data_IF_401931849785
#
_entry.id   IF_401931849785
#
_cell.length_a   1.000
_cell.length_b   1.000
_cell.length_c   1.000
_cell.angle_alpha   90.00
_cell.angle_beta   90.00
_cell.angle_gamma   90.00
#
_symmetry.space_group_name_H-M   'P 1'
#
loop_
_entity.id
_entity.type
_entity.pdbx_description
1 polymer ?
#
# COMPACT_ATOMS: atom_id res chain seq x y z
N UNK A 1 -4.41 14.44 22.70
CA UNK A 1 -2.80 14.14 23.28
C UNK A 1 -2.20 13.12 22.09
N UNK A 2 -0.94 13.13 21.89
CA UNK A 2 -0.04 12.42 20.66
C UNK A 2 0.15 10.99 20.88
N UNK A 3 -0.03 10.64 20.16
CA UNK A 3 -0.02 8.87 20.08
C UNK A 3 1.65 8.39 20.21
N UNK A 4 2.10 7.28 21.18
CA UNK A 4 3.28 7.42 21.48
C UNK A 4 3.81 5.59 21.51
N UNK A 5 4.43 5.23 21.04
CA UNK A 5 4.96 3.65 20.32
C UNK A 5 6.38 3.70 21.28
N UNK A 6 5.76 2.26 21.66
CA UNK A 6 7.14 1.68 22.43
C UNK A 6 7.60 0.47 21.64
N UNK A 7 9.02 -0.06 22.47
CA UNK A 7 9.31 -1.26 21.95
C UNK A 7 8.56 -2.08 23.30
N UNK A 8 8.99 -3.55 23.26
CA UNK A 8 8.55 -4.19 24.23
C UNK A 8 9.38 -4.54 25.65
N UNK A 9 10.27 -3.39 25.94
CA UNK A 9 11.15 -3.15 26.79
C UNK A 9 10.52 -1.56 27.77
N UNK A 10 9.73 -1.07 26.77
CA UNK A 10 9.04 0.53 27.32
C UNK A 10 9.95 1.28 26.73
N UNK A 11 11.11 1.65 25.30
CA UNK A 11 11.61 2.09 25.03
C UNK A 11 10.94 3.39 23.76
N UNK A 12 10.95 4.25 23.58
CA UNK A 12 10.30 4.82 22.44
C UNK A 12 10.33 4.86 21.30
N UNK A 13 9.59 4.15 20.48
CA UNK A 13 9.89 3.85 18.72
C UNK A 13 9.48 5.55 18.17
N UNK A 14 8.52 5.90 18.32
CA UNK A 14 7.94 6.91 17.46
C UNK A 14 7.02 8.05 18.52
N UNK A 15 7.39 9.39 18.30
CA UNK A 15 6.15 10.06 18.88
C UNK A 15 5.25 10.48 17.81
N UNK A 16 4.12 9.93 17.97
CA UNK A 16 3.12 10.59 16.24
C UNK A 16 2.24 11.80 16.52
N UNK A 17 3.10 12.70 15.74
CA UNK A 17 2.59 14.01 16.03
C UNK A 17 1.13 14.30 14.73
N UNK A 18 0.59 14.96 15.27
CA UNK A 18 -0.73 15.37 14.86
C UNK A 18 -1.09 15.42 13.03
N UNK A 19 -2.41 15.00 12.31
CA UNK A 19 -2.42 15.20 10.77
C UNK A 19 -1.49 16.07 10.39
N UNK A 20 -1.06 16.04 9.31
CA UNK A 20 -0.19 16.97 8.52
C UNK A 20 -1.02 18.32 8.64
N UNK A 21 -0.60 19.85 8.83
CA UNK A 21 -1.19 21.20 8.99
C UNK A 21 -2.24 20.68 7.85
N UNK A 22 -3.36 21.19 8.57
CA UNK A 22 -4.67 20.78 7.29
C UNK A 22 -4.59 22.31 6.66
N UNK A 23 -3.85 22.51 5.24
CA UNK A 23 -3.76 23.88 5.07
C UNK A 23 -4.88 23.34 3.46
N UNK A 24 -6.01 24.29 3.47
CA UNK A 24 -6.74 23.99 2.70
C UNK A 24 -6.42 24.69 1.51
N UNK A 25 -6.25 23.87 0.11
CA UNK A 25 -6.32 24.65 -1.42
C UNK A 25 -6.82 24.51 -2.06
N UNK A 26 -7.00 26.00 -2.62
CA UNK A 26 -8.74 25.57 -3.26
C UNK A 26 -8.48 25.03 -4.94
N UNK A 27 -9.82 24.62 -5.10
CA UNK A 27 -9.39 23.89 -6.39
C UNK A 27 -8.79 24.31 -7.51
N UNK A 28 -8.83 25.60 -7.29
CA UNK A 28 -7.93 26.09 -9.03
C UNK A 28 -6.53 26.72 -8.73
N UNK A 29 -6.17 26.30 -7.38
CA UNK A 29 -4.42 26.19 -7.21
C UNK A 29 -4.37 24.77 -7.55
N UNK A 30 -4.92 23.87 -6.96
CA UNK A 30 -5.15 22.04 -7.18
C UNK A 30 -4.39 21.98 -8.97
N UNK A 31 -3.65 21.17 -9.06
CA UNK A 31 -2.69 21.16 -10.43
C UNK A 31 -3.96 20.38 -11.48
N UNK A 32 -4.41 20.76 -12.20
CA UNK A 32 -5.58 20.03 -13.58
C UNK A 32 -5.36 18.54 -13.50
N UNK A 33 -3.75 17.95 -13.43
CA UNK A 33 -3.44 16.78 -13.15
C UNK A 33 -3.98 15.67 -12.17
N UNK A 34 -3.71 16.23 -10.95
CA UNK A 34 -4.75 16.23 -9.90
C UNK A 34 -6.36 15.87 -9.72
N UNK A 35 -6.83 16.66 -10.54
CA UNK A 35 -8.73 16.96 -10.45
C UNK A 35 -9.06 15.66 -11.67
N UNK A 36 -7.88 15.58 -12.63
CA UNK A 36 -8.44 14.89 -13.31
C UNK A 36 -7.88 13.15 -13.20
N UNK A 37 -7.23 13.42 -12.76
CA UNK A 37 -6.73 11.60 -12.21
C UNK A 37 -7.43 11.17 -11.26
N UNK A 38 -7.79 12.33 -10.21
CA UNK A 38 -9.14 12.19 -8.86
C UNK A 38 -10.02 11.73 -9.78
N UNK A 39 -10.77 12.56 -10.46
CA UNK A 39 -12.52 11.72 -11.64
C UNK A 39 -11.83 10.96 -12.08
N UNK A 40 -10.89 10.36 -12.88
CA UNK A 40 -10.80 9.11 -13.90
C UNK A 40 -10.89 7.83 -12.97
N UNK A 41 -10.36 7.99 -11.78
CA UNK A 41 -10.26 7.14 -11.00
C UNK A 41 -11.36 6.56 -9.87
N UNK A 42 -12.27 7.88 -9.42
CA UNK A 42 -13.09 7.52 -8.57
C UNK A 42 -14.29 7.98 -8.85
N UNK A 43 -14.49 8.46 -9.81
CA UNK A 43 -16.09 8.61 -10.34
C UNK A 43 -15.98 9.49 -11.65
N UNK A 44 -15.80 8.67 -12.80
CA UNK A 44 -15.32 9.24 -14.52
C UNK A 44 -17.32 10.07 -14.68
N UNK A 45 -18.23 9.53 -14.17
CA UNK A 45 -19.30 10.41 -14.00
C UNK A 45 -19.61 11.81 -13.02
N UNK A 46 -18.46 12.50 -12.39
CA UNK A 46 -18.30 13.04 -11.59
C UNK A 46 -19.47 14.24 -11.66
N UNK A 47 -19.03 14.68 -13.12
CA UNK A 47 -19.77 16.43 -13.35
C UNK A 47 -21.06 16.25 -13.47
N UNK A 48 -21.72 14.89 -14.05
CA UNK A 48 -22.74 14.36 -14.74
C UNK A 48 -24.00 14.29 -13.80
N UNK A 49 -22.97 13.18 -12.70
CA UNK A 49 -24.48 12.29 -12.04
C UNK A 49 -24.69 13.53 -10.61
N UNK A 50 -25.82 13.38 -10.02
CA UNK A 50 -26.42 13.88 -8.88
C UNK A 50 -26.31 13.56 -7.74
N UNK A 51 -24.65 13.44 -7.27
CA UNK A 51 -24.54 13.24 -6.10
C UNK A 51 -24.16 11.54 -5.89
N UNK A 52 -25.11 10.56 -6.89
CA UNK A 52 -24.81 9.02 -6.85
C UNK A 52 -24.96 8.79 -8.43
N UNK A 53 -24.26 7.47 -8.83
CA UNK A 53 -24.29 7.12 -10.32
C UNK A 53 -25.11 5.99 -10.37
N UNK A 54 -26.01 6.02 -10.41
CA UNK A 54 -27.26 4.75 -10.59
C UNK A 54 -27.02 3.98 -11.05
N UNK A 55 -26.65 4.77 -12.68
CA UNK A 55 -25.84 2.94 -13.70
C UNK A 55 -24.76 2.43 -13.34
N UNK A 56 -23.99 3.13 -12.45
CA UNK A 56 -22.44 2.35 -11.74
C UNK A 56 -22.80 1.43 -10.61
N UNK A 57 -23.66 2.06 -9.63
CA UNK A 57 -24.56 1.05 -8.82
C UNK A 57 -25.06 0.42 -9.41
N UNK A 58 -25.70 0.03 -10.10
CA UNK A 58 -26.51 -1.43 -10.71
C UNK A 58 -25.37 -2.26 -11.48
N UNK A 59 -24.27 -1.45 -12.12
CA UNK A 59 -23.29 -1.98 -13.05
C UNK A 59 -22.09 -2.84 -12.00
N UNK A 60 -22.21 -2.36 -10.95
CA UNK A 60 -21.44 -2.91 -9.51
C UNK A 60 -22.16 -4.58 -9.04
N UNK A 61 -23.33 -4.04 -8.52
CA UNK A 61 -24.00 -5.18 -7.95
C UNK A 61 -24.44 -6.12 -8.86
N UNK A 62 -24.65 -5.77 -10.37
CA UNK A 62 -24.80 -7.14 -11.17
C UNK A 62 -23.68 -8.12 -11.55
N UNK A 63 -21.91 -7.17 -11.42
CA UNK A 63 -20.33 -7.77 -11.17
C UNK A 63 -20.41 -8.65 -10.10
N UNK A 64 -20.54 -8.01 -8.62
CA UNK A 64 -20.58 -8.69 -7.84
C UNK A 64 -21.31 -9.72 -7.43
N UNK A 65 -23.01 -9.71 -8.25
CA UNK A 65 -23.98 -10.87 -7.73
C UNK A 65 -23.16 -12.09 -8.61
N UNK A 66 -22.28 -11.74 -9.82
CA UNK A 66 -21.99 -13.01 -11.04
C UNK A 66 -20.74 -13.18 -10.52
N UNK A 67 -19.78 -12.62 -9.81
CA UNK A 67 -18.81 -13.02 -9.04
C UNK A 67 -18.30 -12.70 -7.56
N UNK A 68 -19.15 -13.58 -6.86
CA UNK A 68 -19.27 -13.22 -5.39
C UNK A 68 -18.21 -13.38 -4.76
N UNK A 69 -17.57 -14.31 -5.27
CA UNK A 69 -15.91 -14.23 -4.81
C UNK A 69 -14.67 -13.82 -5.07
N UNK A 70 -14.95 -12.66 -6.19
CA UNK A 70 -13.91 -11.98 -6.84
C UNK A 70 -13.92 -9.84 -6.04
N UNK A 71 -13.08 -9.54 -6.21
CA UNK A 71 -12.68 -8.30 -5.53
C UNK A 71 -13.96 -7.75 -5.79
N UNK A 72 -14.85 -7.11 -4.49
CA UNK A 72 -16.23 -6.18 -5.04
C UNK A 72 -15.49 -5.24 -6.18
N UNK A 73 -16.29 -4.60 -6.98
CA UNK A 73 -16.55 -3.79 -7.75
C UNK A 73 -17.18 -2.56 -7.19
N UNK A 74 -16.71 -1.53 -7.19
CA UNK A 74 -16.24 -0.22 -6.19
C UNK A 74 -17.60 0.42 -7.19
N UNK A 75 -18.73 1.27 -6.31
CA UNK A 75 -19.86 2.12 -7.27
C UNK A 75 -20.31 3.55 -6.52
N UNK A 76 -19.26 3.91 -5.90
CA UNK A 76 -19.16 5.18 -4.73
C UNK A 76 -18.56 6.30 -5.51
N UNK A 77 -19.55 7.24 -5.61
CA UNK A 77 -19.12 8.52 -5.94
C UNK A 77 -18.17 9.12 -5.08
N UNK A 78 -17.50 10.30 -6.03
CA UNK A 78 -16.53 11.09 -4.94
C UNK A 78 -17.64 12.07 -3.67
N UNK A 79 -18.77 12.57 -4.46
CA UNK A 79 -19.98 12.70 -3.48
C UNK A 79 -20.65 12.31 -1.99
N UNK A 80 -20.75 10.33 -2.35
CA UNK A 80 -20.56 9.60 -1.15
C UNK A 80 -19.49 9.79 -0.93
N UNK A 81 -18.53 9.20 -1.32
CA UNK A 81 -16.77 9.30 -0.32
C UNK A 81 -16.75 9.89 0.29
N UNK A 82 -17.17 11.61 0.24
CA UNK A 82 -16.92 12.90 1.17
C UNK A 82 -17.91 13.15 2.76
N UNK A 83 -18.79 12.92 1.79
CA UNK A 83 -20.01 12.75 2.77
C UNK A 83 -19.95 11.33 4.12
N UNK A 84 -19.55 10.24 3.46
CA UNK A 84 -19.00 9.44 4.04
C UNK A 84 -18.29 9.86 5.21
N UNK A 85 -17.07 10.19 4.90
CA UNK A 85 -16.22 10.98 5.69
C UNK A 85 -16.38 12.34 6.61
N UNK A 86 -17.22 13.01 6.14
CA UNK A 86 -17.45 14.58 7.12
C UNK A 86 -18.95 14.28 8.24
N UNK A 87 -19.72 13.36 7.58
CA UNK A 87 -20.95 12.82 8.13
C UNK A 87 -21.35 11.98 9.13
N UNK A 88 -20.62 11.06 8.92
CA UNK A 88 -20.62 9.67 9.25
C UNK A 88 -19.69 9.70 10.87
N UNK A 89 -20.24 8.93 12.38
CA UNK A 89 -18.28 8.83 13.19
C UNK A 89 -18.48 7.60 12.55
N UNK A 90 -17.29 7.37 13.41
CA UNK A 90 -16.37 6.17 12.68
C UNK A 90 -16.69 4.83 12.93
N UNK A 91 -17.46 4.71 13.67
CA UNK A 91 -18.69 3.50 13.69
C UNK A 91 -19.14 3.08 12.57
N UNK A 92 -20.19 4.21 12.45
CA UNK A 92 -20.83 4.62 11.51
C UNK A 92 -20.46 4.09 9.81
N UNK A 93 -19.32 4.83 9.97
CA UNK A 93 -18.50 4.77 8.65
C UNK A 93 -17.73 3.38 8.52
N UNK A 94 -17.34 2.85 9.10
CA UNK A 94 -17.11 1.24 9.08
C UNK A 94 -18.10 0.14 8.99
N UNK A 95 -19.24 0.66 9.35
CA UNK A 95 -20.25 -0.68 9.92
C UNK A 95 -20.77 -0.86 8.01
N UNK A 96 -20.00 -2.42 7.69
CA UNK A 96 -20.61 -2.87 6.80
C UNK A 96 -22.73 -3.31 6.57
N UNK A 97 -23.07 -2.25 6.40
CA UNK A 97 -24.89 -2.05 6.34
C UNK A 97 -25.63 -1.53 5.39
N UNK A 98 -26.48 -1.86 4.78
CA UNK A 98 -27.47 -1.72 3.51
C UNK A 98 -27.83 -0.23 4.23
N UNK A 99 -28.55 -0.12 5.68
CA UNK A 99 -28.68 1.38 6.00
C UNK A 99 -28.11 2.67 5.90
N UNK A 100 -26.66 2.14 6.15
CA UNK A 100 -25.71 3.45 6.21
C UNK A 100 -25.47 3.65 4.49
N UNK A 101 -25.91 2.67 3.30
CA UNK A 101 -25.37 2.84 2.35
C UNK A 101 -26.21 3.67 1.73
N UNK A 102 -27.73 3.71 2.39
CA UNK A 102 -29.29 4.59 1.76
C UNK A 102 -29.02 5.77 2.66
N UNK A 103 -28.38 5.59 3.48
CA UNK A 103 -28.22 6.97 4.12
C UNK A 103 -26.92 7.93 3.26
N UNK A 104 -26.06 7.33 3.06
CA UNK A 104 -25.36 7.92 2.00
C UNK A 104 -25.36 8.31 0.50
N UNK A 105 -26.05 7.92 0.05
CA UNK A 105 -26.94 8.34 -1.27
C UNK A 105 -27.85 9.00 -1.05
N UNK A 106 -28.56 9.11 -0.08
CA UNK A 106 -29.51 10.26 0.44
C UNK A 106 -28.77 11.51 0.38
N UNK A 107 -27.77 11.50 1.90
CA UNK A 107 -27.12 12.46 2.04
C UNK A 107 -25.74 13.17 0.61
N UNK A 108 -25.68 12.17 -0.03
CA UNK A 108 -24.78 12.95 -1.32
C UNK A 108 -25.76 13.48 -2.41
N UNK A 109 -27.55 13.01 -2.47
CA UNK A 109 -28.19 13.76 -3.48
C UNK A 109 -28.10 15.04 -2.62
N UNK A 110 -28.78 15.61 -1.43
CA UNK A 110 -28.74 16.59 -0.53
C UNK A 110 -27.54 17.43 -0.79
N UNK A 111 -26.07 16.95 -0.44
CA UNK A 111 -25.23 17.74 -0.63
C UNK A 111 -25.04 18.44 -2.11
N UNK A 112 -25.42 17.34 -2.90
CA UNK A 112 -25.54 17.82 -4.61
C UNK A 112 -26.19 19.11 -4.83
N UNK A 113 -27.33 18.83 -4.03
CA UNK A 113 -28.34 20.14 -3.83
C UNK A 113 -27.94 21.15 -3.49
N UNK A 114 -26.89 21.56 -2.33
CA UNK A 114 -26.70 22.83 -1.97
C UNK A 114 -25.16 23.22 -2.08
N UNK A 115 -24.55 22.28 -2.73
CA UNK A 115 -23.25 22.74 -2.81
C UNK A 115 -23.10 22.21 -4.59
N UNK A 116 -22.02 22.97 -5.36
CA UNK A 116 -22.25 23.24 -6.73
C UNK A 116 -20.79 21.68 -6.61
N UNK A 117 -20.34 21.19 -8.19
CA UNK A 117 -19.38 19.91 -8.31
C UNK A 117 -17.79 20.61 -7.66
N UNK A 118 -17.42 21.74 -8.30
CA UNK A 118 -16.52 22.05 -8.20
C UNK A 118 -16.30 22.48 -6.57
N UNK A 119 -17.53 22.90 -5.72
CA UNK A 119 -16.81 22.86 -3.88
C UNK A 119 -16.92 21.51 -3.46
N UNK A 120 -17.85 20.63 -4.16
CA UNK A 120 -18.06 19.11 -4.00
C UNK A 120 -16.31 18.76 -3.72
N UNK A 121 -15.81 18.50 -4.80
CA UNK A 121 -14.26 18.08 -5.24
C UNK A 121 -13.45 18.85 -4.66
N UNK A 122 -13.34 20.11 -4.43
CA UNK A 122 -12.12 20.86 -3.27
C UNK A 122 -12.83 20.36 -1.81
N UNK A 123 -13.73 20.31 -1.08
CA UNK A 123 -14.20 19.34 0.16
C UNK A 123 -13.43 18.08 -0.43
N UNK A 124 -13.75 17.34 -0.99
CA UNK A 124 -13.28 16.44 -1.50
C UNK A 124 -11.67 15.80 -1.16
N UNK A 125 -11.14 16.79 -1.62
CA UNK A 125 -9.55 17.06 -2.25
C UNK A 125 -8.73 17.31 -0.64
N UNK A 126 -9.84 18.14 -0.04
CA UNK A 126 -9.19 18.60 1.14
C UNK A 126 -8.90 17.72 2.43
N UNK A 127 -9.96 16.72 2.44
CA UNK A 127 -10.14 15.85 3.07
C UNK A 127 -10.28 14.57 2.86
N UNK A 128 -9.90 14.45 2.30
CA UNK A 128 -9.45 12.12 2.03
C UNK A 128 -8.11 11.89 2.19
N UNK A 129 -8.64 10.67 3.01
CA UNK A 129 -7.06 10.31 3.78
C UNK A 129 -6.32 9.30 2.76
N UNK A 130 -5.07 10.07 2.52
CA UNK A 130 -3.77 9.65 1.79
C UNK A 130 -3.06 8.28 2.25
N UNK A 131 -3.43 8.22 3.35
CA UNK A 131 -2.38 7.41 4.10
C UNK A 131 -1.62 8.41 4.39
N UNK A 132 -0.34 7.83 5.43
CA UNK A 132 0.33 8.55 6.38
C UNK A 132 0.58 9.86 7.13
N UNK A 133 -0.62 9.73 7.86
CA UNK A 133 -2.06 10.56 8.55
C UNK A 133 -1.75 11.85 7.24
N UNK A 134 -1.88 11.72 6.47
CA UNK A 134 -1.85 12.86 4.90
C UNK A 134 -3.54 12.81 5.25
N UNK A 135 -4.07 14.01 5.36
CA UNK A 135 -5.43 14.51 5.11
C UNK A 135 -5.60 15.59 4.22
N UNK A 136 -6.03 15.29 3.02
CA UNK A 136 -6.11 16.64 2.24
C UNK A 136 -4.91 16.68 1.17
N UNK A 137 -5.14 16.99 -0.05
CA UNK A 137 -4.23 16.82 -0.87
C UNK A 137 -2.82 17.79 -0.90
N UNK A 138 -2.64 18.41 -0.16
CA UNK A 138 -1.66 19.32 0.40
C UNK A 138 -0.55 18.86 1.41
N UNK A 139 -1.67 17.96 2.64
CA UNK A 139 -0.76 17.26 3.79
C UNK A 139 0.02 16.29 2.97
N UNK A 140 -0.66 15.73 1.63
CA UNK A 140 -0.44 14.18 0.91
C UNK A 140 1.12 14.60 0.02
N UNK A 141 0.52 15.95 -0.59
CA UNK A 141 2.52 16.38 -1.31
C UNK A 141 3.46 16.37 0.03
N UNK A 142 3.16 17.48 1.27
CA UNK A 142 4.40 17.44 2.10
C UNK A 142 4.70 16.42 2.19
N UNK A 143 3.64 14.95 2.61
CA UNK A 143 4.05 13.86 3.56
C UNK A 143 4.71 13.16 2.55
N UNK A 144 4.89 12.99 0.77
CA UNK A 144 5.14 11.96 0.23
C UNK A 144 6.36 12.71 -0.31
N UNK A 145 6.36 14.09 -0.74
CA UNK A 145 7.12 14.70 -2.07
C UNK A 145 7.93 16.01 -0.81
N UNK A 146 7.48 16.02 0.07
CA UNK A 146 8.12 17.74 0.66
C UNK A 146 7.75 19.03 0.25
N UNK A 147 6.79 19.15 -0.68
CA UNK A 147 6.09 19.98 -1.69
C UNK A 147 4.97 20.58 -1.60
N UNK A 148 4.55 21.59 -2.09
CA UNK A 148 2.88 21.99 -2.20
C UNK A 148 2.43 20.96 -3.11
N UNK A 149 0.87 20.57 -3.17
CA UNK A 149 0.29 20.23 -3.64
C UNK A 149 -0.14 20.77 -5.27
N UNK A 150 0.37 22.25 -5.10
CA UNK A 150 0.36 23.00 -6.53
C UNK A 150 1.51 22.73 -7.44
N UNK A 151 2.57 22.16 -7.37
CA UNK A 151 3.78 21.56 -7.65
C UNK A 151 3.85 20.47 -7.95
N UNK A 152 2.67 19.63 -7.98
CA UNK A 152 2.71 17.81 -8.01
C UNK A 152 2.48 17.59 -10.18
N UNK A 153 3.40 17.34 -10.33
CA UNK A 153 4.05 16.30 -11.67
C UNK A 153 2.48 15.62 -11.92
N UNK A 154 2.46 15.00 -13.15
CA UNK A 154 1.50 14.32 -13.98
C UNK A 154 1.39 12.76 -13.08
N UNK A 155 3.37 12.28 -12.63
CA UNK A 155 3.70 11.36 -12.17
C UNK A 155 2.86 11.27 -10.98
N UNK A 156 3.29 11.95 -9.75
CA UNK A 156 3.12 12.55 -8.43
C UNK A 156 1.56 12.77 -8.62
N UNK A 157 0.89 13.04 -9.04
CA UNK A 157 -0.69 13.25 -9.20
C UNK A 157 -1.77 12.23 -9.53
N UNK A 158 -1.21 11.51 -10.45
CA UNK A 158 -1.55 10.26 -10.46
C UNK A 158 -1.34 9.06 -9.26
N UNK A 159 -0.16 9.33 -8.74
CA UNK A 159 -0.11 8.00 -7.34
C UNK A 159 -0.81 8.77 -6.25
N UNK A 160 -1.07 9.78 -5.73
CA UNK A 160 -1.34 10.01 -4.57
C UNK A 160 -3.19 9.69 -5.11
N UNK A 161 -3.75 10.46 -6.55
CA UNK A 161 -4.85 9.85 -6.74
C UNK A 161 -5.47 8.53 -6.72
N UNK A 162 -4.19 7.89 -6.73
CA UNK A 162 -4.58 6.46 -6.56
C UNK A 162 -4.76 5.66 -5.47
N UNK A 163 -4.17 6.18 -4.16
CA UNK A 163 -4.35 6.17 -2.56
C UNK A 163 -5.53 6.10 -1.87
N UNK A 164 -5.77 6.97 -1.97
CA UNK A 164 -7.71 6.90 -1.46
C UNK A 164 -8.59 5.47 -1.45
N UNK A 165 -8.10 4.73 -2.35
CA UNK A 165 -9.10 3.71 -2.21
C UNK A 165 -8.57 2.55 -1.39
N UNK A 166 -7.14 2.67 -0.89
CA UNK A 166 -6.46 1.58 -0.21
C UNK A 166 -5.47 2.34 0.68
N UNK A 167 -5.22 3.25 1.10
CA UNK A 167 -4.35 3.93 1.95
C UNK A 167 -3.12 3.20 2.31
N UNK A 168 -3.15 2.20 3.09
CA UNK A 168 -2.03 1.19 3.79
C UNK A 168 -1.56 0.05 2.61
N UNK A 169 -2.60 -0.17 1.61
CA UNK A 169 -1.82 -1.31 0.90
C UNK A 169 -1.45 -0.78 -0.19
N UNK A 170 -1.79 0.65 -0.53
CA UNK A 170 -1.07 1.08 -1.54
C UNK A 170 -0.11 2.11 -1.09
N UNK A 171 0.33 2.14 0.00
CA UNK A 171 1.20 3.36 0.48
C UNK A 171 2.67 2.97 -0.28
N UNK A 172 3.09 3.98 -1.36
CA UNK A 172 4.06 3.35 -2.26
C UNK A 172 5.43 2.96 -0.69
N UNK A 173 5.72 3.97 0.01
CA UNK A 173 6.66 3.64 1.18
C UNK A 173 6.58 2.33 1.45
N UNK A 174 5.40 1.50 1.22
CA UNK A 174 5.74 0.14 2.44
C UNK A 174 5.49 -1.12 1.00
N UNK A 175 4.75 -0.52 -0.06
CA UNK A 175 4.27 -1.31 -1.15
C UNK A 175 4.43 -0.73 -2.65
N UNK A 176 5.33 0.00 -2.95
CA UNK A 176 5.50 0.29 -4.34
C UNK A 176 4.97 -0.09 -5.64
N UNK A 177 5.30 -1.39 -5.99
CA UNK A 177 4.80 -2.11 -6.44
C UNK A 177 3.43 -1.88 -6.68
N UNK A 178 2.57 -2.21 -5.98
CA UNK A 178 1.17 -2.09 -5.53
C UNK A 178 0.48 -0.56 -6.21
N UNK A 179 1.12 0.53 -5.80
CA UNK A 179 1.31 1.83 -5.57
C UNK A 179 1.79 2.13 -7.55
N UNK A 180 2.81 1.52 -7.59
CA UNK A 180 2.92 1.65 -8.98
C UNK A 180 2.03 1.51 -9.59
N UNK A 181 1.14 0.00 -9.78
CA UNK A 181 0.05 -0.66 -10.49
C UNK A 181 -1.09 0.30 -10.30
N UNK A 182 -1.27 0.51 -9.53
CA UNK A 182 -2.77 1.53 -9.47
C UNK A 182 -2.32 2.83 -10.14
N UNK A 183 -0.95 3.28 -10.26
CA UNK A 183 -0.62 4.56 -10.95
C UNK A 183 -0.82 4.12 -12.48
N UNK A 184 -0.24 3.19 -12.82
CA UNK A 184 -0.37 2.86 -14.16
C UNK A 184 -2.35 2.90 -14.45
N UNK A 185 -3.03 2.18 -13.71
CA UNK A 185 -4.35 2.23 -13.92
C UNK A 185 -4.66 3.82 -13.95
N UNK A 186 -4.53 4.37 -13.01
CA UNK A 186 -5.12 5.71 -12.95
C UNK A 186 -5.03 6.49 -14.64
N UNK A 187 -3.33 6.41 -14.74
CA UNK A 187 -3.06 6.83 -16.14
C UNK A 187 -3.44 6.51 -17.20
N UNK A 188 -4.04 5.34 -17.41
CA UNK A 188 -4.91 4.56 -18.74
C UNK A 188 -6.40 5.71 -18.71
N UNK A 189 -6.80 5.18 -17.37
CA UNK A 189 -8.33 5.75 -17.28
C UNK A 189 -8.26 7.46 -17.21
N UNK A 190 -7.54 8.09 -16.97
CA UNK A 190 -6.89 9.58 -17.35
C UNK A 190 -6.72 9.43 -19.05
N UNK A 191 -6.08 8.89 -20.11
CA UNK A 191 -6.24 8.62 -21.58
C UNK A 191 -6.93 8.01 -22.28
N UNK A 192 -7.86 7.23 -21.67
CA UNK A 192 -9.21 6.77 -21.87
C UNK A 192 -10.38 7.80 -22.20
N UNK A 193 -10.25 8.74 -20.94
CA UNK A 193 -10.97 9.93 -20.82
C UNK A 193 -11.02 11.21 -21.62
N UNK A 194 -9.69 11.26 -22.49
CA UNK A 194 -9.11 12.02 -23.16
C UNK A 194 -8.40 13.49 -21.87
N UNK A 195 -7.87 12.74 -20.97
CA UNK A 195 -7.38 14.03 -20.22
C UNK A 195 -6.05 14.24 -20.55
N UNK A 196 -5.33 13.24 -21.18
CA UNK A 196 -3.88 13.12 -21.36
C UNK A 196 -3.89 11.94 -22.94
N UNK A 197 -2.47 12.52 -23.24
CA UNK A 197 -2.53 11.19 -24.26
C UNK A 197 -1.43 9.68 -23.70
N UNK A 198 -2.01 8.46 -24.69
CA UNK A 198 -1.24 7.64 -24.47
C UNK A 198 0.25 7.98 -23.87
N UNK A 199 1.03 8.61 -25.04
CA UNK A 199 2.40 8.74 -24.83
C UNK A 199 2.68 9.58 -23.37
N UNK A 200 1.67 10.50 -22.90
CA UNK A 200 2.01 11.15 -21.76
C UNK A 200 2.02 10.05 -20.57
N UNK A 201 0.69 9.70 -20.80
CA UNK A 201 0.69 8.51 -19.78
C UNK A 201 2.38 7.81 -19.70
N UNK A 202 2.18 6.77 -20.11
CA UNK A 202 3.31 6.34 -20.82
C UNK A 202 4.96 7.03 -20.34
N UNK A 203 5.25 8.22 -20.66
CA UNK A 203 5.88 9.39 -19.63
C UNK A 203 5.81 9.43 -18.34
N UNK A 204 4.62 9.49 -17.76
CA UNK A 204 4.39 9.93 -16.59
C UNK A 204 4.68 8.58 -15.27
N UNK A 205 4.40 7.53 -16.29
CA UNK A 205 4.79 6.22 -15.46
C UNK A 205 6.04 6.38 -15.03
N UNK A 206 6.98 6.47 -16.16
CA UNK A 206 8.64 6.35 -15.95
C UNK A 206 9.39 7.12 -15.83
N UNK A 207 8.43 8.23 -14.84
CA UNK A 207 9.23 9.21 -14.46
C UNK A 207 9.73 8.65 -13.05
N UNK A 208 10.96 8.99 -12.54
CA UNK A 208 11.54 8.58 -10.99
C UNK A 208 10.52 9.34 -9.87
N UNK A 209 10.08 8.69 -9.23
CA UNK A 209 9.49 9.48 -7.91
C UNK A 209 10.47 9.24 -7.00
N UNK A 210 10.48 10.94 -6.37
CA UNK A 210 11.19 11.02 -5.38
C UNK A 210 10.90 11.10 -3.82
N UNK A 211 10.76 10.23 -2.94
CA UNK A 211 9.63 10.65 -2.12
C UNK A 211 10.54 11.41 -1.18
N UNK A 212 10.05 12.43 0.37
CA UNK A 212 10.35 13.40 1.32
C UNK A 212 10.89 12.64 2.83
N UNK A 213 11.86 12.86 3.03
CA UNK A 213 12.58 12.67 4.49
C UNK A 213 11.63 13.24 5.43
N UNK A 214 11.35 12.46 6.23
CA UNK A 214 10.71 12.14 7.35
C UNK A 214 11.82 12.93 8.75
N UNK A 215 11.58 13.95 8.75
CA UNK A 215 12.75 14.18 9.95
C UNK A 215 12.24 13.69 11.38
N UNK A 216 11.54 13.13 11.41
CA UNK A 216 11.40 12.92 12.50
C UNK A 216 12.14 11.82 13.30
N UNK A 217 12.19 12.07 14.34
CA UNK A 217 13.87 11.10 15.38
C UNK A 217 12.45 9.36 15.31
N UNK A 218 12.70 9.02 14.12
CA UNK A 218 12.47 7.52 14.10
C UNK A 218 13.48 6.45 14.47
N UNK A 219 12.82 5.85 15.63
CA UNK A 219 13.63 4.38 16.02
C UNK A 219 12.96 3.51 15.07
N UNK A 220 14.33 2.74 14.53
CA UNK A 220 13.72 1.33 14.06
C UNK A 220 12.51 1.60 12.70
N UNK A 221 12.79 2.84 11.53
CA UNK A 221 11.63 3.44 11.25
C UNK A 221 11.24 2.50 10.10
N UNK A 222 11.29 1.46 9.58
CA UNK A 222 10.42 0.28 9.00
C UNK A 222 9.66 -0.51 9.60
N UNK A 223 9.71 -0.79 10.96
CA UNK A 223 8.89 -1.17 12.19
C UNK A 223 8.30 -0.45 12.40
N UNK A 224 8.54 0.97 12.42
CA UNK A 224 7.68 2.22 13.42
C UNK A 224 6.16 2.61 12.24
N UNK A 225 6.92 2.76 11.00
CA UNK A 225 6.10 2.90 10.13
C UNK A 225 5.34 1.91 10.00
N UNK A 226 5.34 0.66 10.13
CA UNK A 226 4.52 -0.47 9.67
C UNK A 226 3.78 -1.00 11.45
N UNK A 227 4.36 -0.87 12.15
CA UNK A 227 3.34 -0.32 13.26
C UNK A 227 2.16 0.62 13.51
N UNK A 228 2.99 1.96 13.16
CA UNK A 228 1.72 2.89 12.88
C UNK A 228 0.48 2.63 11.48
N UNK A 229 0.53 1.79 10.92
CA UNK A 229 -0.13 1.49 9.30
C UNK A 229 -1.08 0.08 10.31
N UNK A 230 -0.73 -0.76 10.62
CA UNK A 230 -1.26 -1.82 11.69
C UNK A 230 -2.27 -0.80 12.79
N UNK A 231 -1.74 0.47 13.52
CA UNK A 231 -2.98 0.86 14.24
C UNK A 231 -3.91 1.61 13.32
N UNK A 232 -3.58 2.45 12.34
CA UNK A 232 -4.58 3.21 11.37
C UNK A 232 -5.35 2.14 10.82
N UNK A 233 -5.47 1.51 10.46
CA UNK A 233 -6.22 -0.25 10.52
C UNK A 233 -7.25 -0.79 11.36
N UNK A 234 -6.81 -0.69 12.57
CA UNK A 234 -7.08 -1.36 13.96
C UNK A 234 -7.96 -0.06 14.18
N UNK A 235 -8.15 1.09 14.60
CA UNK A 235 -8.23 2.07 15.51
C UNK A 235 -8.59 3.62 14.04
N UNK A 236 -8.46 3.37 13.48
CA UNK A 236 -8.55 4.79 12.25
C UNK A 236 -7.25 5.72 12.56
N UNK A 237 -7.17 6.08 11.35
CA UNK A 237 -5.74 7.30 11.47
C UNK A 237 -6.20 8.78 12.32
N UNK A 238 -7.62 8.96 12.26
CA UNK A 238 -8.01 10.12 13.58
C UNK A 238 -7.61 9.31 14.47
N UNK A 239 -7.99 8.61 15.31
CA UNK A 239 -7.69 8.05 16.55
C UNK A 239 -6.01 7.72 16.78
N UNK A 240 -5.47 7.22 15.60
CA UNK A 240 -4.09 6.91 15.45
C UNK A 240 -3.19 8.83 16.22
N UNK A 241 -3.51 9.89 15.38
CA UNK A 241 -3.31 10.59 15.34
C UNK A 241 -3.55 11.72 16.62
N UNK A 242 -4.64 11.99 16.91
CA UNK A 242 -5.33 12.67 17.74
C UNK A 242 -5.72 11.98 19.11
N UNK A 243 -5.69 10.84 19.40
CA UNK A 243 -6.67 9.46 20.37
C UNK A 243 -5.62 9.65 21.94
N UNK A 244 -4.00 10.06 21.36
CA UNK A 244 -3.10 10.01 23.04
C UNK A 244 -2.43 8.42 23.12
N UNK A 245 -2.96 7.63 21.99
CA UNK A 245 -2.36 6.43 22.33
C UNK A 245 -1.48 5.96 23.29
N UNK A 246 -1.51 4.93 23.78
CA UNK A 246 -0.19 4.87 24.32
C UNK A 246 0.27 2.81 24.30
N UNK A 247 1.13 2.61 22.94
CA UNK A 247 1.08 1.39 22.33
C UNK A 247 2.37 0.57 22.83
N UNK A 248 2.80 -0.60 22.71
CA UNK A 248 3.70 -1.36 23.47
C UNK A 248 3.42 -2.51 22.04
N UNK A 249 4.68 -2.11 21.91
CA UNK A 249 4.63 -3.39 20.20
C UNK A 249 5.75 -4.76 20.68
N UNK A 250 5.92 -5.79 19.82
CA UNK A 250 6.61 -6.57 20.19
C UNK A 250 8.21 -6.38 19.51
N UNK A 251 8.47 -5.67 18.75
CA UNK A 251 9.82 -5.21 18.49
C UNK A 251 11.23 -5.03 19.72
N UNK A 252 12.02 -6.14 19.59
CA UNK A 252 13.24 -5.30 20.75
C UNK A 252 13.94 -4.65 20.58
N UNK A 253 14.42 -3.58 20.48
CA UNK A 253 15.64 -2.17 20.19
C UNK A 253 16.90 -3.07 20.11
N UNK A 254 17.04 -4.29 20.88
CA UNK A 254 18.39 -4.43 21.19
C UNK A 254 18.76 -5.73 20.04
N UNK A 255 17.74 -6.42 19.43
CA UNK A 255 17.48 -7.45 18.36
C UNK A 255 17.71 -6.56 17.15
N UNK A 256 16.89 -5.61 17.19
CA UNK A 256 16.43 -4.14 16.13
C UNK A 256 17.95 -3.84 15.76
N UNK A 257 19.09 -3.12 16.97
CA UNK A 257 20.13 -2.91 16.53
C UNK A 257 21.24 -3.50 16.34
N UNK A 258 20.72 -4.85 16.96
CA UNK A 258 21.60 -5.81 16.32
C UNK A 258 21.29 -6.70 14.40
N UNK A 259 20.02 -6.51 14.31
CA UNK A 259 19.82 -6.90 12.82
C UNK A 259 20.61 -5.52 11.45
N UNK A 260 20.29 -4.57 12.19
CA UNK A 260 20.72 -3.28 11.29
C UNK A 260 22.08 -3.42 11.15
N UNK A 261 23.01 -3.45 12.28
CA UNK A 261 24.42 -3.54 12.52
C UNK A 261 24.58 -4.88 11.33
N UNK A 262 24.24 -6.00 11.78
CA UNK A 262 25.05 -6.99 10.64
C UNK A 262 24.37 -6.61 9.30
N UNK A 263 23.22 -6.12 9.12
CA UNK A 263 23.07 -5.90 7.40
C UNK A 263 23.63 -4.77 6.74
N UNK A 264 24.63 -3.66 7.63
CA UNK A 264 24.78 -3.28 7.28
C UNK A 264 26.65 -3.48 6.79
N UNK A 265 26.91 -4.36 7.71
CA UNK A 265 28.43 -5.31 7.99
C UNK A 265 28.21 -5.96 6.38
N UNK A 266 27.14 -6.77 6.81
CA UNK A 266 27.19 -8.11 5.35
C UNK A 266 27.49 -6.71 3.90
N UNK A 267 26.39 -5.85 3.75
CA UNK A 267 25.95 -5.37 2.48
C UNK A 267 27.52 -4.75 1.84
N UNK A 268 28.38 -4.11 3.29
CA UNK A 268 29.63 -3.48 2.78
C UNK A 268 31.16 -4.37 2.64
N UNK A 269 30.62 -5.75 3.36
CA UNK A 269 31.79 -6.64 3.24
C UNK A 269 31.76 -7.36 1.56
N UNK A 270 30.46 -7.30 1.29
CA UNK A 270 30.35 -7.77 -0.17
C UNK A 270 30.70 -6.94 -1.47
N UNK A 271 30.08 -4.97 -1.12
CA UNK A 271 31.01 -4.38 -1.60
C UNK A 271 30.18 -4.09 -3.16
N UNK A 272 30.14 -2.99 -3.68
CA UNK A 272 29.32 -2.60 -4.89
C UNK A 272 29.84 -3.63 -5.73
N UNK A 273 30.92 -4.20 -5.80
CA UNK A 273 30.87 -4.52 -7.60
C UNK A 273 30.19 -6.01 -7.92
N UNK A 274 29.25 -6.27 -6.70
CA UNK A 274 28.36 -7.61 -6.83
C UNK A 274 27.13 -7.15 -7.06
N UNK A 275 26.75 -5.42 -6.62
CA UNK A 275 25.54 -5.07 -7.23
C UNK A 275 25.03 -4.97 -6.08
N UNK A 276 25.30 -5.56 -4.78
CA UNK A 276 24.51 -5.84 -3.17
C UNK A 276 24.77 -4.61 -2.80
N UNK A 277 24.06 -3.78 -2.65
CA UNK A 277 23.66 -2.28 -2.21
C UNK A 277 22.51 -2.45 -1.06
N UNK A 278 21.69 -3.06 -0.96
CA UNK A 278 20.86 -3.12 -0.05
C UNK A 278 20.33 -4.81 0.33
N UNK A 279 19.86 -4.71 2.03
CA UNK A 279 19.11 -5.71 2.32
C UNK A 279 18.06 -5.31 3.31
N UNK A 280 16.76 -6.65 3.63
CA UNK A 280 15.67 -6.64 4.43
C UNK A 280 16.02 -7.91 5.64
N UNK A 281 15.80 -7.47 6.48
CA UNK A 281 15.43 -8.67 7.72
C UNK A 281 14.31 -8.88 8.39
N UNK A 282 13.67 -9.86 8.54
CA UNK A 282 12.63 -10.10 9.64
C UNK A 282 13.12 -11.31 10.04
N UNK A 283 13.22 -11.06 12.13
CA UNK A 283 13.34 -11.79 12.59
C UNK A 283 12.06 -12.13 14.05
N UNK A 284 11.51 -13.22 13.93
CA UNK A 284 10.44 -13.86 14.32
C UNK A 284 10.22 -14.76 15.21
N UNK A 285 9.32 -14.62 16.53
CA UNK A 285 9.56 -15.02 17.87
C UNK A 285 8.76 -17.06 17.51
N UNK A 286 9.24 -17.79 17.27
CA UNK A 286 8.63 -18.97 16.92
C UNK A 286 7.50 -19.27 17.62
N UNK A 287 6.47 -20.19 17.27
CA UNK A 287 5.13 -19.91 18.45
C UNK A 287 4.13 -18.96 18.59
N UNK A 288 4.90 -17.77 18.52
CA UNK A 288 3.76 -16.52 18.89
C UNK A 288 3.88 -15.56 17.79
N UNK A 289 5.08 -15.63 16.57
CA UNK A 289 4.57 -14.49 15.16
C UNK A 289 5.78 -13.17 15.63
N UNK A 290 5.60 -12.95 16.73
CA UNK A 290 6.09 -11.68 17.56
C UNK A 290 7.08 -11.30 15.89
N UNK A 291 6.93 -9.99 16.00
CA UNK A 291 8.40 -9.45 15.49
C UNK A 291 9.09 -8.79 16.42
N UNK A 292 10.38 -9.40 16.59
CA UNK A 292 11.46 -8.93 17.07
C UNK A 292 12.10 -7.69 16.52
N UNK A 293 12.72 -8.01 15.05
CA UNK A 293 13.25 -6.83 14.38
C UNK A 293 12.55 -7.25 13.05
N UNK A 294 12.59 -5.82 12.25
CA UNK A 294 12.37 -5.72 11.13
C UNK A 294 13.07 -4.59 10.71
N UNK A 295 14.19 -5.27 9.47
CA UNK A 295 14.25 -3.53 8.50
C UNK A 295 13.92 -3.90 7.32
N UNK A 296 13.62 -3.29 6.51
CA UNK A 296 13.58 -3.04 5.07
C UNK A 296 14.58 -2.74 4.27
N UNK A 297 15.42 -2.10 4.63
CA UNK A 297 16.78 -1.57 4.37
C UNK A 297 18.18 -1.33 5.22
N UNK A 298 19.35 -1.38 4.49
CA UNK A 298 20.34 -1.51 5.09
C UNK A 298 20.70 0.58 6.40
N UNK A 299 19.93 1.50 5.02
CA UNK A 299 19.78 2.95 5.70
C UNK A 299 18.48 3.48 5.03
N UNK A 300 17.95 3.55 5.84
CA UNK A 300 16.33 4.25 5.61
C UNK A 300 16.17 5.90 5.01
N UNK A 301 17.75 6.71 5.27
CA UNK A 301 17.45 8.19 5.04
C UNK A 301 18.47 7.79 3.42
N UNK A 302 18.59 6.31 2.73
CA UNK A 302 19.36 6.72 1.51
C UNK A 302 18.74 6.74 0.80
N UNK A 303 18.36 7.46 -0.26
CA UNK A 303 17.65 7.59 -1.55
C UNK A 303 18.02 6.78 -2.58
N UNK A 304 19.66 6.44 -2.51
CA UNK A 304 20.31 5.99 -4.11
C UNK A 304 19.80 4.41 -4.16
N UNK A 305 19.32 3.84 -3.02
CA UNK A 305 19.23 2.57 -2.25
C UNK A 305 17.36 2.34 -2.29
N UNK A 306 16.64 3.12 -2.51
CA UNK A 306 15.35 3.11 -2.08
C UNK A 306 15.00 3.32 -0.48
N UNK A 307 15.79 3.38 0.05
CA UNK A 307 16.07 3.39 1.74
C UNK A 307 15.12 2.97 2.43
N UNK A 308 13.61 4.33 1.99
CA UNK A 308 12.78 4.23 2.91
C UNK A 308 11.73 3.13 2.47
N UNK A 309 11.60 2.60 1.55
CA UNK A 309 11.20 1.46 0.65
C UNK A 309 11.11 0.09 1.69
N UNK A 310 10.07 -0.17 2.33
CA UNK A 310 10.13 -1.44 3.16
C UNK A 310 10.18 -3.08 2.36
N UNK A 311 11.19 -2.89 2.05
CA UNK A 311 11.94 -4.15 1.46
C UNK A 311 11.20 -5.68 1.87
N UNK A 312 11.52 -5.37 3.69
CA UNK A 312 10.88 -6.59 4.22
C UNK A 312 9.14 -7.03 3.79
N UNK A 313 8.46 -6.01 3.44
CA UNK A 313 6.92 -6.07 3.19
C UNK A 313 6.63 -6.25 2.06
N UNK A 314 7.80 -6.48 0.58
CA UNK A 314 7.46 -5.94 -1.02
C UNK A 314 7.53 -7.37 -1.25
N UNK A 315 6.82 -8.09 -2.16
CA UNK A 315 6.67 -9.16 -2.83
C UNK A 315 7.91 -9.26 -3.46
N UNK A 316 8.52 -10.60 -3.32
CA UNK A 316 10.08 -10.74 -3.82
C UNK A 316 10.45 -12.66 -4.57
N UNK A 317 10.89 -11.94 -5.63
CA UNK A 317 10.71 -13.94 -5.91
C UNK A 317 11.69 -14.53 -4.81
N UNK A 318 11.11 -15.94 -4.07
CA UNK A 318 11.96 -16.40 -3.35
C UNK A 318 12.75 -17.56 -4.01
N UNK A 319 12.98 -17.35 -4.99
CA UNK A 319 13.94 -18.69 -5.48
C UNK A 319 14.03 -19.84 -5.16
N UNK A 320 15.44 -20.35 -4.64
CA UNK A 320 15.55 -21.79 -3.81
C UNK A 320 14.85 -21.62 -2.58
N UNK A 321 14.83 -20.82 -2.03
CA UNK A 321 13.82 -20.31 -0.64
C UNK A 321 12.63 -20.92 -0.60
N UNK A 322 12.04 -21.36 -1.59
CA UNK A 322 10.83 -22.27 -1.67
C UNK A 322 10.34 -23.53 -1.36
N UNK A 323 12.11 -23.95 -1.46
CA UNK A 323 12.26 -25.41 -1.62
C UNK A 323 11.32 -26.58 0.00
N UNK A 324 11.54 -25.92 0.56
CA UNK A 324 11.50 -26.57 2.30
C UNK A 324 9.88 -26.36 2.22
N UNK A 325 8.93 -25.72 1.52
CA UNK A 325 7.59 -25.70 1.51
C UNK A 325 7.34 -26.51 0.66
N UNK A 326 7.66 -27.33 -0.65
CA UNK A 326 7.18 -28.36 -1.37
C UNK A 326 7.77 -29.10 -0.50
N UNK A 327 8.78 -29.61 -0.01
CA UNK A 327 9.11 -30.87 0.68
C UNK A 327 8.65 -30.83 1.82
N UNK A 328 7.79 -30.18 2.73
CA UNK A 328 6.84 -29.68 3.45
C UNK A 328 5.20 -30.58 3.31
N UNK A 329 5.33 -30.14 2.04
CA UNK A 329 3.70 -30.64 1.40
C UNK A 329 3.86 -32.31 1.27
N UNK A 330 4.74 -32.59 0.72
CA UNK A 330 5.51 -34.38 0.32
C UNK A 330 5.36 -34.75 1.58
N UNK A 331 6.17 -34.47 2.64
CA UNK A 331 6.26 -35.20 3.89
C UNK A 331 5.30 -34.99 5.13
N UNK A 332 3.91 -33.78 4.40
CA UNK A 332 2.71 -33.65 5.51
C UNK A 332 1.63 -34.76 6.01
N UNK A 333 1.45 -35.42 6.85
CA UNK A 333 0.22 -36.25 6.92
C UNK A 333 -1.01 -35.98 5.75
N UNK A 334 -1.14 -37.55 5.16
CA UNK A 334 -2.80 -36.70 4.06
C UNK A 334 -3.96 -37.33 5.55
N UNK A 335 -4.90 -37.47 4.66
CA UNK A 335 -6.10 -37.83 5.51
C UNK A 335 -6.37 -39.17 6.11
N UNK A 336 -5.34 -40.16 5.65
CA UNK A 336 -5.27 -41.76 6.16
C UNK A 336 -4.55 -41.25 7.55
N UNK A 337 -3.49 -40.08 7.76
CA UNK A 337 -2.50 -40.07 8.81
C UNK A 337 -1.11 -40.00 8.47
N UNK A 338 -0.72 -40.73 6.99
CA UNK A 338 0.59 -41.11 6.77
C UNK A 338 0.67 -39.94 5.72
N UNK A 339 2.12 -39.37 5.41
CA UNK A 339 2.92 -38.68 4.70
C UNK A 339 2.89 -39.61 3.17
N UNK A 340 2.74 -38.57 2.01
CA UNK A 340 3.12 -39.34 0.42
C UNK A 340 4.72 -39.68 0.91
N UNK A 341 5.26 -38.88 0.95
CA UNK A 341 6.51 -39.36 1.37
C UNK A 341 7.66 -39.25 2.69
N UNK A 342 8.70 -39.57 2.43
CA UNK A 342 9.60 -39.81 3.96
C UNK A 342 10.64 -39.04 3.43
N UNK A 343 11.52 -38.79 4.58
CA UNK A 343 12.93 -38.28 4.26
C UNK A 343 13.63 -39.43 3.91
N UNK A 344 13.29 -40.62 3.50
CA UNK A 344 14.10 -41.50 2.64
C UNK A 344 13.96 -41.93 1.22
N UNK A 345 12.99 -40.97 0.76
CA UNK A 345 12.42 -41.48 -0.55
C UNK A 345 13.92 -41.01 -1.21
N UNK A 346 13.83 -42.02 -2.64
CA UNK A 346 14.42 -41.60 -3.37
C UNK A 346 13.83 -40.52 -4.61
N UNK A 347 14.24 -39.56 -4.50
CA UNK A 347 14.13 -38.41 -6.21
C UNK A 347 15.55 -38.67 -6.75
N UNK A 348 14.70 -38.72 -8.15
CA UNK A 348 15.50 -38.63 -9.57
C UNK A 348 15.95 -38.13 -9.86
N UNK A 349 17.22 -36.96 -9.83
CA UNK A 349 18.21 -36.19 -10.27
C UNK A 349 18.32 -36.61 -11.91
N UNK A 350 17.39 -36.61 -13.04
CA UNK A 350 17.22 -36.52 -14.10
C UNK A 350 17.14 -35.86 -15.46
N UNK A 351 17.25 -36.12 -16.32
CA UNK A 351 16.98 -34.50 -17.17
C UNK A 351 15.38 -34.93 -17.51
N UNK A 352 14.50 -33.52 -17.17
CA UNK A 352 13.09 -33.64 -17.37
C UNK A 352 12.64 -32.47 -18.23
N UNK A 353 11.41 -32.78 -18.70
CA UNK A 353 11.03 -31.57 -19.70
C UNK A 353 9.51 -31.87 -19.70
N UNK A 354 8.63 -30.98 -19.58
CA UNK A 354 7.62 -30.91 -19.21
C UNK A 354 6.39 -29.72 -20.33
N UNK A 355 5.78 -30.34 -20.78
CA UNK A 355 4.82 -29.27 -22.13
C UNK A 355 3.78 -28.33 -20.95
N UNK A 356 4.06 -26.89 -21.17
CA UNK A 356 3.66 -26.06 -20.94
C UNK A 356 2.19 -25.67 -21.25
N UNK A 357 0.81 -24.77 -20.98
CA UNK A 357 -0.16 -24.66 -21.43
C UNK A 357 -0.33 -23.91 -22.70
N UNK A 358 0.61 -22.73 -22.44
CA UNK A 358 1.17 -22.00 -23.98
C UNK A 358 1.64 -22.91 -25.22
N UNK A 359 2.17 -24.41 -24.95
CA UNK A 359 2.98 -25.12 -26.00
C UNK A 359 4.17 -24.75 -25.93
N UNK A 360 4.80 -24.49 -24.68
CA UNK A 360 6.31 -24.30 -24.77
C UNK A 360 6.55 -25.37 -23.83
N UNK A 361 8.19 -25.90 -23.68
CA UNK A 361 8.77 -26.93 -23.22
C UNK A 361 9.64 -26.34 -21.77
N UNK A 362 8.97 -26.78 -20.79
CA UNK A 362 10.11 -26.47 -19.85
C UNK A 362 10.80 -27.44 -19.30
N UNK A 363 12.08 -27.11 -19.47
CA UNK A 363 13.48 -28.40 -18.97
C UNK A 363 14.12 -27.23 -17.91
N UNK A 364 14.11 -27.67 -16.24
CA UNK A 364 14.65 -27.13 -15.80
C UNK A 364 15.91 -27.78 -15.73
N UNK A 365 17.25 -26.78 -15.27
CA UNK A 365 18.64 -27.81 -15.13
C UNK A 365 19.26 -27.24 -13.43
N UNK A 366 19.92 -28.32 -13.49
CA UNK A 366 20.27 -27.64 -11.57
C UNK A 366 21.26 -26.50 -11.95
N UNK A 367 21.66 -26.09 -10.64
CA UNK A 367 22.72 -25.30 -10.43
C UNK A 367 23.53 -24.98 -11.24
N UNK A 368 24.37 -26.13 -11.11
CA UNK A 368 25.80 -26.74 -11.47
C UNK A 368 25.76 -27.31 -13.22
N UNK A 369 24.60 -27.24 -13.54
CA UNK A 369 24.45 -28.04 -14.74
C UNK A 369 24.67 -29.60 -15.07
N UNK A 370 24.48 -29.80 -13.95
CA UNK A 370 24.89 -31.25 -13.52
C UNK A 370 23.39 -32.34 -13.47
N UNK A 371 23.68 -33.42 -13.24
CA UNK A 371 22.44 -34.32 -12.73
C UNK A 371 23.16 -35.68 -11.91
N UNK A 372 22.63 -35.56 -10.66
CA UNK A 372 23.12 -36.84 -9.93
C UNK A 372 22.69 -37.88 -9.97
N UNK A 373 21.65 -38.24 -10.43
CA UNK A 373 21.08 -39.82 -10.05
C UNK A 373 19.98 -40.49 -10.42
#
# INVERSE_FOLDING_TARGET
ETTRIFDRNGELLWEVFGEGKRTNVSLAQIPPAMIAATIAVEDDTFYENAGADLPSLIAALIANTRNPNGRPVGGSTITQQIVRHIVFDYEERTAVSYNRKIKEIILAWIMSRNYGKDEILEMYLNEIYYGNLAYGVEAAAQTYFDKSAVDLTLAEASLLAGLPQSPVELDPLTNFEAAKERQWLVLNLMAGDGAITQEEAVAAYQEPLTFAAQEVSLTAPHFSVYARQQLEEMFGAEMVANGGLRVTTSLDLRYQRLAEQLARQHVAAVGPERNLTNAALVALKPGTGEILAMLGSVDYRDATIDGRVNVALSPQQPGSAIKPLTYAAALSPQADGKPSWTAADILWDVPVAYEQFNGTVYAPVNYDGRFHG
#
